data_IF_473744628583
#
_entry.id   IF_473744628583
#
_cell.length_a   1.000
_cell.length_b   1.000
_cell.length_c   1.000
_cell.angle_alpha   90.00
_cell.angle_beta   90.00
_cell.angle_gamma   90.00
#
_symmetry.space_group_name_H-M   'P 1'
#
loop_
_entity.id
_entity.type
_entity.pdbx_description
1 polymer ?
#
# COMPACT_ATOMS: atom_id res chain seq x y z
N UNK A 1 13.90 18.15 7.45
CA UNK A 1 12.90 18.42 6.57
C UNK A 1 11.48 17.86 7.10
N UNK A 2 10.89 18.86 7.30
CA UNK A 2 9.44 17.70 7.49
C UNK A 2 8.81 17.60 6.11
N UNK A 3 8.39 16.24 6.58
CA UNK A 3 8.07 15.25 5.08
C UNK A 3 6.60 16.11 4.51
N UNK A 4 7.10 16.17 2.78
CA UNK A 4 6.16 16.59 2.04
C UNK A 4 4.74 16.24 2.09
N UNK A 5 3.64 17.44 2.12
CA UNK A 5 2.34 16.82 2.46
C UNK A 5 1.61 16.08 1.28
N UNK A 6 2.11 15.73 -0.03
CA UNK A 6 1.67 14.49 -0.71
C UNK A 6 2.34 13.24 -0.05
N UNK A 7 3.30 13.31 0.40
CA UNK A 7 4.01 11.70 0.84
C UNK A 7 3.34 11.52 2.00
N UNK A 8 3.29 12.32 2.59
CA UNK A 8 2.27 11.37 4.28
C UNK A 8 0.44 11.11 3.83
N UNK A 9 0.33 11.98 2.31
CA UNK A 9 -1.36 11.77 1.97
C UNK A 9 -1.00 10.83 1.53
N UNK A 10 -0.15 10.30 0.28
CA UNK A 10 0.14 8.91 0.05
C UNK A 10 0.41 8.08 1.28
N UNK A 11 0.80 8.53 2.30
CA UNK A 11 1.56 7.13 3.50
C UNK A 11 -0.31 6.94 3.66
N UNK A 12 -1.02 7.93 4.11
CA UNK A 12 -2.99 7.88 4.66
C UNK A 12 -3.69 6.65 3.26
N UNK A 13 -3.00 6.96 2.39
CA UNK A 13 -4.08 6.53 1.44
C UNK A 13 -3.62 4.89 0.81
N UNK A 14 -2.19 5.02 0.96
CA UNK A 14 -1.72 3.34 1.33
C UNK A 14 -1.98 3.03 2.84
N UNK A 15 -1.97 3.23 3.68
CA UNK A 15 -2.59 2.68 5.26
C UNK A 15 -3.92 2.53 4.92
N UNK A 16 -4.83 3.15 4.75
CA UNK A 16 -6.19 3.00 4.29
C UNK A 16 -6.45 1.89 3.41
N UNK A 17 -5.89 2.02 2.25
CA UNK A 17 -5.97 1.28 0.94
C UNK A 17 -5.58 -0.50 1.32
N UNK A 18 -4.67 -0.65 1.97
CA UNK A 18 -3.62 -1.38 2.41
C UNK A 18 -4.75 -2.28 3.56
N UNK A 19 -5.10 -1.61 4.99
CA UNK A 19 -5.65 -2.75 5.92
C UNK A 19 -6.96 -2.85 5.15
N UNK A 20 -7.74 -1.90 4.22
CA UNK A 20 -9.11 -2.59 3.67
C UNK A 20 -8.94 -3.71 2.80
N UNK A 21 -7.55 -3.71 2.17
CA UNK A 21 -7.09 -4.81 1.15
C UNK A 21 -6.99 -6.30 1.71
N UNK A 22 -5.96 -5.88 3.11
CA UNK A 22 -5.84 -7.28 3.72
C UNK A 22 -7.19 -7.97 4.29
N UNK A 23 -8.09 -6.99 4.82
CA UNK A 23 -9.38 -7.22 5.44
C UNK A 23 -10.18 -8.21 4.25
N UNK A 24 -10.33 -7.74 3.26
CA UNK A 24 -11.30 -7.93 2.03
C UNK A 24 -10.20 -9.12 1.67
N UNK A 25 -9.38 -9.42 1.57
CA UNK A 25 -8.32 -10.85 1.12
C UNK A 25 -8.32 -12.14 2.12
N UNK A 26 -8.45 -11.31 3.48
CA UNK A 26 -8.80 -12.51 4.55
C UNK A 26 -10.19 -12.91 4.35
N UNK A 27 -11.16 -12.13 3.92
CA UNK A 27 -12.75 -12.66 3.65
C UNK A 27 -12.65 -13.21 2.83
N UNK A 28 -11.76 -13.21 1.61
CA UNK A 28 -11.58 -14.49 0.85
C UNK A 28 -11.11 -15.28 0.72
N UNK A 29 -10.09 -15.64 2.09
CA UNK A 29 -9.22 -16.28 2.29
C UNK A 29 -10.02 -17.53 3.09
N UNK A 30 -10.93 -17.09 4.08
CA UNK A 30 -11.66 -17.45 5.04
C UNK A 30 -12.92 -18.63 4.28
N UNK A 31 -13.60 -17.49 3.63
CA UNK A 31 -14.85 -18.11 2.61
C UNK A 31 -14.24 -19.48 1.54
N UNK A 32 -12.97 -19.05 1.53
CA UNK A 32 -12.89 -20.24 0.14
C UNK A 32 -11.71 -20.87 1.27
N UNK A 33 -11.34 -20.74 2.04
CA UNK A 33 -10.48 -22.12 2.88
C UNK A 33 -10.89 -23.42 2.64
N UNK A 34 -12.47 -23.77 3.33
CA UNK A 34 -12.73 -24.91 2.75
C UNK A 34 -13.21 -25.83 1.95
N UNK A 35 -12.79 -25.04 0.44
CA UNK A 35 -12.37 -25.33 -0.80
C UNK A 35 -10.86 -25.33 -1.05
N UNK A 36 -10.12 -25.17 -0.27
CA UNK A 36 -8.79 -25.05 -0.10
C UNK A 36 -7.90 -24.02 -1.18
N UNK A 37 -8.52 -23.63 -2.23
CA UNK A 37 -8.51 -22.34 -2.82
C UNK A 37 -8.44 -20.86 -2.37
N UNK A 38 -8.71 -21.10 -1.34
CA UNK A 38 -8.75 -19.60 0.15
C UNK A 38 -7.29 -19.06 0.32
N UNK A 39 -6.12 -20.36 0.05
CA UNK A 39 -5.07 -20.17 0.46
C UNK A 39 -4.12 -18.95 -0.31
N UNK A 40 -4.68 -19.36 -1.44
CA UNK A 40 -4.23 -18.02 -2.36
C UNK A 40 -4.31 -16.78 -2.07
N UNK A 41 -5.32 -16.42 -1.31
CA UNK A 41 -5.57 -14.94 -0.79
C UNK A 41 -5.32 -14.23 0.23
N UNK A 42 -4.12 -15.28 0.90
CA UNK A 42 -2.90 -15.04 1.62
C UNK A 42 -2.02 -13.98 1.36
N UNK A 43 -1.54 -14.49 -0.10
CA UNK A 43 -0.48 -13.64 -0.80
C UNK A 43 -1.17 -12.31 -0.83
N UNK A 44 -2.31 -12.04 -1.63
CA UNK A 44 -2.42 -10.57 -1.49
C UNK A 44 -2.98 -10.03 -0.15
N UNK A 45 -3.32 -10.46 0.62
CA UNK A 45 -3.58 -10.33 1.97
C UNK A 45 -2.36 -9.60 2.74
N UNK A 46 -1.06 -10.44 2.60
CA UNK A 46 0.12 -10.15 2.99
C UNK A 46 0.78 -9.16 2.16
N UNK A 47 0.57 -8.84 1.30
CA UNK A 47 0.42 -7.59 0.54
C UNK A 47 -0.29 -6.35 0.68
N UNK A 48 -1.24 -6.56 1.19
CA UNK A 48 -2.29 -5.58 1.80
C UNK A 48 -1.73 -5.29 3.38
N UNK A 49 -1.25 -5.86 4.05
CA UNK A 49 -0.47 -5.57 4.93
C UNK A 49 0.84 -4.86 4.55
N UNK A 50 1.52 -5.26 3.90
CA UNK A 50 3.18 -4.63 4.11
C UNK A 50 2.54 -3.06 3.50
N UNK A 51 1.26 -3.05 2.65
CA UNK A 51 0.55 -1.28 2.19
C UNK A 51 0.78 -0.80 3.27
N UNK A 52 -0.33 -1.59 4.12
CA UNK A 52 -0.46 -0.95 5.14
C UNK A 52 0.27 -0.29 6.29
N UNK A 53 1.64 -1.50 6.44
CA UNK A 53 2.98 -1.07 7.33
C UNK A 53 3.49 -0.17 6.97
N UNK A 54 3.88 0.00 5.72
CA UNK A 54 4.60 1.45 5.37
C UNK A 54 3.90 2.18 4.97
N UNK A 55 2.59 2.60 4.65
CA UNK A 55 1.97 3.47 4.50
C UNK A 55 1.92 4.52 5.73
N UNK A 56 1.70 4.04 6.78
CA UNK A 56 1.92 3.98 8.22
C UNK A 56 3.44 4.78 8.88
N UNK A 57 4.11 4.42 8.26
CA UNK A 57 5.72 4.71 8.36
C UNK A 57 5.46 6.40 7.70
N UNK A 58 5.17 6.09 6.52
CA UNK A 58 5.10 7.34 5.32
C UNK A 58 4.40 8.25 6.09
N UNK A 59 2.96 8.16 6.63
CA UNK A 59 2.08 9.18 7.66
C UNK A 59 2.71 9.94 8.70
N UNK A 60 3.79 8.83 9.32
CA UNK A 60 4.36 9.46 10.40
C UNK A 60 5.67 10.57 10.27
N UNK A 61 6.07 10.64 8.82
CA UNK A 61 6.78 11.67 8.05
C UNK A 61 8.32 10.05 8.19
N UNK A 62 8.33 9.09 8.23
CA UNK A 62 9.44 8.50 7.94
C UNK A 62 9.91 8.52 6.60
N UNK A 63 10.96 8.32 5.75
CA UNK A 63 11.61 8.06 4.71
C UNK A 63 11.64 6.52 4.59
N UNK A 64 10.53 6.41 3.46
CA UNK A 64 10.77 4.74 2.95
C UNK A 64 11.47 4.23 1.86
N UNK A 65 12.40 3.55 1.51
CA UNK A 65 12.79 3.44 0.00
C UNK A 65 11.37 2.79 -0.51
N UNK A 66 10.84 1.35 0.25
CA UNK A 66 9.47 1.06 0.23
C UNK A 66 8.25 2.14 -0.87
N UNK A 67 8.27 2.76 -0.20
CA UNK A 67 7.35 3.80 -0.37
C UNK A 67 6.85 3.46 -1.68
N UNK A 68 7.66 3.56 -2.85
CA UNK A 68 6.17 3.19 -4.68
C UNK A 68 6.38 1.45 -4.23
N UNK A 69 7.12 0.79 -4.12
CA UNK A 69 6.56 -0.74 -4.03
C UNK A 69 5.57 -1.31 -2.90
N UNK A 70 5.62 -0.27 -1.93
CA UNK A 70 4.04 -0.62 -1.10
C UNK A 70 2.63 0.19 -1.86
N UNK A 71 2.83 0.84 -2.52
CA UNK A 71 2.06 1.11 -3.26
C UNK A 71 1.78 0.47 -4.51
N UNK A 72 2.79 -0.19 -5.56
CA UNK A 72 2.50 -1.15 -6.37
C UNK A 72 2.04 -2.53 -6.20
N UNK A 73 2.58 -3.07 -4.32
CA UNK A 73 1.37 -4.43 -3.76
C UNK A 73 0.59 -4.10 -3.64
N UNK A 74 0.16 -2.78 -3.28
CA UNK A 74 -1.37 -2.55 -3.01
C UNK A 74 -2.41 -2.39 -4.49
N UNK A 75 -1.69 -2.09 -5.10
CA UNK A 75 -2.77 -2.32 -6.17
C UNK A 75 -2.57 -3.61 -7.15
N UNK A 76 -1.62 -4.56 -6.88
CA UNK A 76 -1.51 -5.96 -6.93
C UNK A 76 -2.85 -6.77 -6.08
N UNK A 77 -2.75 -6.41 -5.11
CA UNK A 77 -3.53 -6.61 -4.03
C UNK A 77 -4.80 -6.42 -3.37
N UNK A 78 -5.73 -5.69 -4.24
CA UNK A 78 -6.39 -5.00 -4.72
C UNK A 78 -6.95 -5.64 -6.09
N UNK A 79 -6.60 -5.55 -7.22
CA UNK A 79 -6.98 -6.30 -8.61
C UNK A 79 -7.00 -7.85 -7.84
N UNK A 80 -6.04 -8.72 -7.39
CA UNK A 80 -6.61 -9.59 -6.93
C UNK A 80 -7.71 -10.42 -5.44
N UNK A 81 -7.76 -9.08 -4.84
CA UNK A 81 -8.91 -8.98 -3.88
C UNK A 81 -10.34 -8.15 -4.51
N UNK A 82 -10.39 -8.36 -5.95
CA UNK A 82 -11.04 -7.91 -6.24
C UNK A 82 -12.04 -6.64 -5.84
N UNK A 83 -11.01 -5.63 -5.29
CA UNK A 83 -11.74 -4.53 -4.31
C UNK A 83 -10.79 -2.91 -5.83
N UNK A 84 -11.62 -2.35 -6.34
CA UNK A 84 -11.34 -1.66 -7.29
C UNK A 84 -10.35 -0.55 -6.93
N UNK A 85 -11.45 -0.09 -5.70
CA UNK A 85 -11.19 0.93 -4.78
C UNK A 85 -9.95 1.17 -4.13
N UNK A 86 -9.33 0.35 -3.65
CA UNK A 86 -7.66 -0.29 -2.82
C UNK A 86 -7.18 -0.39 -4.40
N UNK A 87 -7.49 -0.55 -5.04
CA UNK A 87 -6.69 -0.68 -6.23
C UNK A 87 -6.01 0.48 -6.73
N UNK A 88 -7.25 1.32 -7.07
CA UNK A 88 -7.26 3.18 -7.61
C UNK A 88 -7.19 3.64 -6.27
N UNK A 89 -6.98 4.09 -5.18
CA UNK A 89 -6.55 4.45 -4.12
C UNK A 89 -4.63 4.12 -4.20
N UNK A 90 -4.34 2.91 -4.51
CA UNK A 90 -2.64 2.91 -4.58
C UNK A 90 -2.25 3.25 -5.45
N UNK A 91 -2.99 3.25 -6.72
CA UNK A 91 -2.12 4.26 -7.93
C UNK A 91 -2.31 5.15 -7.69
N UNK A 92 -3.21 6.30 -7.43
CA UNK A 92 -3.54 7.43 -6.79
C UNK A 92 -1.87 7.84 -5.39
N UNK A 93 -2.16 6.22 -4.69
CA UNK A 93 -0.31 7.23 -3.78
C UNK A 93 0.66 6.73 -4.54
N UNK A 94 0.43 6.12 -5.25
CA UNK A 94 1.42 5.89 -6.27
C UNK A 94 2.00 7.23 -7.09
N UNK A 95 0.83 8.07 -7.68
CA UNK A 95 1.41 8.95 -8.46
C UNK A 95 1.98 10.32 -7.27
N UNK A 96 1.58 10.23 -6.60
CA UNK A 96 1.94 11.31 -5.52
C UNK A 96 3.30 10.92 -4.97
N UNK A 97 4.10 9.87 -4.54
CA UNK A 97 5.71 9.26 -4.32
C UNK A 97 5.89 9.35 -5.67
N UNK A 98 5.44 9.46 -6.72
CA UNK A 98 5.94 10.25 -8.32
C UNK A 98 6.52 11.31 -8.34
N UNK A 99 5.62 12.26 -7.58
CA UNK A 99 6.14 13.90 -7.74
C UNK A 99 7.55 13.99 -7.24
N UNK A 100 8.14 15.01 -8.30
CA UNK A 100 9.61 15.26 -8.18
C UNK A 100 10.01 16.04 -6.58
N UNK A 101 9.14 16.45 -6.02
CA UNK A 101 9.06 16.71 -4.51
C UNK A 101 9.44 15.70 -3.69
N UNK A 102 8.75 15.08 -4.07
CA UNK A 102 8.76 13.88 -3.12
C UNK A 102 9.66 12.82 -3.09
N UNK A 103 10.34 12.85 -3.97
CA UNK A 103 11.90 11.90 -5.02
C UNK A 103 12.68 12.58 -4.41
N UNK A 104 12.67 14.03 -4.36
CA UNK A 104 13.95 14.60 -4.34
C UNK A 104 13.98 14.22 -2.80
N UNK A 105 12.86 14.68 -1.86
CA UNK A 105 13.21 14.67 -0.26
C UNK A 105 13.36 13.03 0.22
N UNK A 106 12.76 12.13 -0.83
CA UNK A 106 13.54 11.04 -0.62
C UNK A 106 14.87 10.76 -0.48
N UNK A 107 15.81 10.93 -1.95
CA UNK A 107 16.93 11.26 -2.23
C UNK A 107 17.70 11.88 -1.04
N UNK A 108 17.43 12.82 -0.42
CA UNK A 108 18.19 13.57 0.75
C UNK A 108 18.27 12.48 1.47
N UNK A 109 17.02 12.01 1.79
CA UNK A 109 17.00 11.03 3.62
C UNK A 109 17.38 10.07 3.14
N UNK A 110 18.55 9.82 1.95
CA UNK A 110 18.94 8.13 1.66
C UNK A 110 17.66 6.66 1.64
N UNK A 111 16.67 7.35 0.67
CA UNK A 111 15.39 6.42 0.49
C UNK A 111 14.71 6.22 -0.82
N UNK A 112 15.34 6.78 -1.87
CA UNK A 112 15.58 6.87 -3.06
C UNK A 112 15.83 5.21 -3.81
#
# INVERSE_FOLDING_TARGET
MEAPQQYKTAGIINLACGVFSLLTNLVWTITLIFVCIGLFWLIPAAAGGYQAFVGWQMYNGEASPQAKNASIAGIVAGLFGFNIITAAGSAYAMMQVGEDEVKGWLEQHGAA
#
